data_IF_313144359443
#
_entry.id   IF_313144359443
#
_cell.length_a   1.000
_cell.length_b   1.000
_cell.length_c   1.000
_cell.angle_alpha   90.00
_cell.angle_beta   90.00
_cell.angle_gamma   90.00
#
_symmetry.space_group_name_H-M   'P 1'
#
loop_
_entity.id
_entity.type
_entity.pdbx_description
1 polymer ?
#
# COMPACT_ATOMS: atom_id res chain seq x y z
N UNK A 1 -18.14 73.26 -22.96
CA UNK A 1 -18.54 72.18 -22.88
C UNK A 1 -17.38 71.15 -22.27
N UNK A 2 -17.67 70.12 -21.12
CA UNK A 2 -16.45 69.15 -21.03
C UNK A 2 -17.66 67.94 -21.07
N UNK A 3 -16.54 67.01 -22.10
CA UNK A 3 -16.78 65.59 -22.44
C UNK A 3 -16.47 65.03 -21.62
N UNK A 4 -17.41 64.33 -20.69
CA UNK A 4 -16.87 63.20 -20.04
C UNK A 4 -16.65 61.69 -20.87
N UNK A 5 -15.27 61.10 -20.90
CA UNK A 5 -15.25 60.02 -21.15
C UNK A 5 -15.48 58.80 -20.44
N UNK A 6 -16.35 58.12 -20.53
CA UNK A 6 -16.30 57.55 -19.10
C UNK A 6 -16.63 55.83 -19.94
N UNK A 7 -14.96 55.70 -19.37
CA UNK A 7 -14.13 54.42 -20.00
C UNK A 7 -14.67 52.95 -19.07
N UNK A 8 -15.61 52.08 -19.10
CA UNK A 8 -16.23 51.03 -18.73
C UNK A 8 -15.08 50.32 -18.83
N UNK A 9 -14.39 50.00 -17.75
CA UNK A 9 -13.44 48.78 -17.34
C UNK A 9 -14.11 47.76 -17.54
N UNK A 10 -14.17 46.68 -18.33
CA UNK A 10 -15.12 45.09 -17.97
C UNK A 10 -14.10 44.71 -17.44
N UNK A 11 -13.98 43.91 -16.19
CA UNK A 11 -13.68 43.18 -15.43
C UNK A 11 -13.71 41.49 -16.52
N UNK A 12 -13.00 41.10 -17.09
CA UNK A 12 -13.12 39.82 -17.41
C UNK A 12 -12.61 38.72 -16.09
N UNK A 13 -13.63 38.63 -15.66
CA UNK A 13 -13.32 38.02 -14.47
C UNK A 13 -13.69 36.28 -15.06
N UNK A 14 -11.88 36.01 -15.07
CA UNK A 14 -11.70 34.34 -15.56
C UNK A 14 -12.29 33.92 -14.46
N UNK A 15 -13.04 32.78 -14.43
CA UNK A 15 -13.37 31.72 -13.71
C UNK A 15 -12.29 30.81 -14.04
N UNK A 16 -11.37 30.67 -13.14
CA UNK A 16 -10.46 29.39 -13.41
C UNK A 16 -11.41 28.34 -12.82
N UNK A 17 -12.07 27.58 -13.50
CA UNK A 17 -12.47 26.18 -13.07
C UNK A 17 -11.50 25.83 -13.29
N UNK A 18 -11.42 25.48 -11.77
CA UNK A 18 -10.26 23.96 -11.73
C UNK A 18 -11.52 22.72 -11.81
N UNK A 19 -10.96 21.95 -12.72
CA UNK A 19 -11.43 20.78 -13.51
C UNK A 19 -10.52 19.66 -12.10
N UNK A 20 -10.95 19.64 -11.27
CA UNK A 20 -10.58 18.66 -10.07
C UNK A 20 -10.90 17.44 -10.83
N UNK A 21 -10.12 16.83 -11.77
CA UNK A 21 -9.58 15.47 -12.22
C UNK A 21 -9.73 14.65 -11.06
N UNK A 22 -11.30 14.23 -10.93
CA UNK A 22 -11.35 12.84 -9.81
C UNK A 22 -10.38 11.39 -10.80
N UNK A 23 -9.39 11.78 -10.13
CA UNK A 23 -8.44 10.54 -10.13
C UNK A 23 -9.07 9.61 -9.78
N UNK A 24 -9.38 8.39 -11.00
CA UNK A 24 -9.68 6.77 -10.68
C UNK A 24 -8.92 6.40 -9.30
N UNK A 25 -9.34 6.14 -8.15
CA UNK A 25 -8.53 5.75 -7.10
C UNK A 25 -7.61 4.46 -7.76
N UNK A 26 -5.98 4.46 -7.54
CA UNK A 26 -5.55 3.47 -8.03
C UNK A 26 -5.71 2.29 -6.60
N UNK A 27 -5.99 1.24 -7.39
CA UNK A 27 -6.02 -0.08 -6.28
C UNK A 27 -4.70 0.21 -5.72
N UNK A 28 -4.51 -0.36 -3.88
CA UNK A 28 -3.55 -0.75 -3.51
C UNK A 28 -3.19 -2.03 -3.85
N UNK A 29 -1.78 -2.36 -3.21
CA UNK A 29 -1.44 -3.23 -3.44
C UNK A 29 -0.73 -4.12 -1.85
N UNK A 30 -1.35 -5.51 -2.18
CA UNK A 30 -0.75 -6.43 -0.84
C UNK A 30 0.18 -7.20 -0.94
N UNK A 31 1.36 -7.21 -0.02
CA UNK A 31 1.91 -8.77 0.55
C UNK A 31 1.17 -9.15 1.15
N UNK A 32 0.67 -10.50 1.22
CA UNK A 32 -0.64 -10.97 2.26
C UNK A 32 0.83 -12.78 2.84
N UNK A 33 1.09 -12.97 4.12
CA UNK A 33 2.13 -14.06 4.15
C UNK A 33 1.10 -14.74 5.41
N UNK A 34 1.37 -15.75 5.03
CA UNK A 34 0.75 -16.73 5.89
C UNK A 34 1.82 -17.96 6.35
N UNK A 35 2.34 -18.09 7.42
CA UNK A 35 3.36 -18.97 7.63
C UNK A 35 3.06 -19.15 9.15
N UNK A 36 4.09 -20.57 9.52
CA UNK A 36 4.62 -20.70 10.72
C UNK A 36 5.71 -20.87 11.07
N UNK A 37 6.20 -19.97 12.32
CA UNK A 37 7.35 -19.32 12.48
C UNK A 37 8.08 -20.82 13.26
N UNK A 38 9.19 -21.66 12.61
CA UNK A 38 9.85 -22.35 12.74
C UNK A 38 11.12 -22.58 13.46
N UNK A 39 11.39 -21.16 13.49
CA UNK A 39 12.90 -20.82 14.45
C UNK A 39 12.75 -19.67 14.80
N UNK A 40 12.19 -19.15 16.00
CA UNK A 40 11.94 -17.53 16.49
C UNK A 40 13.17 -16.98 16.66
N UNK A 41 14.24 -17.41 16.61
CA UNK A 41 15.35 -16.36 16.72
C UNK A 41 15.84 -16.08 15.65
N UNK A 42 15.74 -16.81 14.35
CA UNK A 42 16.07 -16.37 12.88
C UNK A 42 14.77 -15.47 12.37
N UNK A 43 13.36 -15.43 13.13
CA UNK A 43 12.04 -14.59 13.09
C UNK A 43 12.29 -13.29 13.57
N UNK A 44 12.96 -13.18 14.69
CA UNK A 44 13.67 -11.45 15.21
C UNK A 44 14.46 -11.45 14.35
N UNK A 45 15.59 -11.91 14.28
CA UNK A 45 16.54 -11.20 13.10
C UNK A 45 15.90 -10.61 11.70
N UNK A 46 14.65 -11.70 11.13
CA UNK A 46 13.83 -10.70 10.36
C UNK A 46 13.18 -9.86 10.76
N UNK A 47 12.37 -9.97 11.88
CA UNK A 47 11.70 -8.55 12.47
C UNK A 47 12.40 -7.60 12.69
N UNK A 48 13.72 -7.88 12.97
CA UNK A 48 14.66 -6.55 13.30
C UNK A 48 15.13 -5.68 11.96
N UNK A 49 15.46 -6.78 11.00
CA UNK A 49 16.03 -6.47 9.60
C UNK A 49 14.74 -5.54 8.67
N UNK A 50 13.45 -6.23 8.59
CA UNK A 50 12.35 -5.88 7.70
C UNK A 50 11.33 -4.84 8.36
N UNK A 51 11.58 -4.76 9.90
CA UNK A 51 10.72 -3.48 10.56
C UNK A 51 10.10 -1.96 10.36
N UNK A 52 11.46 -2.01 9.22
CA UNK A 52 11.43 0.20 8.82
C UNK A 52 11.56 -0.21 7.57
N UNK A 53 11.48 -1.06 6.80
CA UNK A 53 11.65 -1.02 5.19
C UNK A 53 9.86 -0.63 4.63
N UNK A 54 9.47 -1.35 5.02
CA UNK A 54 8.37 -0.89 4.27
C UNK A 54 7.33 0.28 4.19
N UNK A 55 7.89 1.43 5.09
CA UNK A 55 7.44 2.52 5.00
C UNK A 55 7.93 3.09 4.26
N UNK A 56 9.28 2.91 3.41
CA UNK A 56 10.15 3.85 2.43
C UNK A 56 9.44 3.62 1.10
N UNK A 57 8.34 2.80 1.09
CA UNK A 57 7.93 2.29 -0.21
C UNK A 57 6.34 2.55 -0.22
N UNK A 58 6.39 3.63 1.00
CA UNK A 58 4.46 3.76 1.36
C UNK A 58 4.17 2.75 1.72
N UNK A 59 4.25 1.21 2.05
CA UNK A 59 4.06 0.15 3.09
C UNK A 59 3.71 0.75 4.25
N UNK A 60 2.68 -0.03 4.72
CA UNK A 60 2.12 -0.10 6.34
C UNK A 60 1.55 -1.74 6.37
N UNK A 61 1.78 -1.97 7.63
CA UNK A 61 1.24 -3.27 8.45
C UNK A 61 -0.11 -2.58 8.65
N UNK A 62 -0.95 -3.90 8.09
CA UNK A 62 -1.92 -3.85 8.47
C UNK A 62 -2.69 -4.65 9.32
N UNK A 63 -2.59 -5.48 8.90
CA UNK A 63 -2.57 -7.18 9.82
C UNK A 63 -1.32 -7.89 10.49
N UNK A 64 -0.92 -8.18 11.60
CA UNK A 64 -0.15 -8.87 12.13
C UNK A 64 -0.42 -9.72 13.57
N UNK A 65 -1.17 -10.80 12.83
CA UNK A 65 -1.41 -11.80 13.84
C UNK A 65 -0.79 -13.05 13.76
N UNK A 66 0.18 -13.47 15.38
CA UNK A 66 0.55 -14.29 15.62
C UNK A 66 -0.31 -16.23 15.55
N UNK A 67 -1.74 -15.44 15.98
CA UNK A 67 -2.49 -16.93 16.14
C UNK A 67 -3.87 -16.47 15.67
N UNK A 68 -4.07 -16.69 14.27
CA UNK A 68 -4.62 -16.24 13.26
C UNK A 68 -6.04 -17.38 14.04
N UNK A 69 -7.58 -17.29 13.75
CA UNK A 69 -8.34 -18.02 13.90
C UNK A 69 -8.44 -18.62 12.35
N UNK A 70 -8.59 -20.18 12.40
CA UNK A 70 -8.80 -20.99 11.73
C UNK A 70 -10.60 -21.65 11.37
N UNK A 71 -11.34 -21.19 10.50
CA UNK A 71 -12.30 -20.84 10.35
C UNK A 71 -12.90 -22.11 8.90
N UNK A 72 -11.92 -22.36 8.26
CA UNK A 72 -11.94 -23.36 7.31
C UNK A 72 -10.35 -23.88 6.89
N UNK A 73 -10.18 -25.19 6.95
CA UNK A 73 -8.78 -25.87 6.58
C UNK A 73 -8.11 -26.09 7.30
N UNK A 74 -6.77 -25.53 6.66
CA UNK A 74 -5.52 -25.98 7.41
C UNK A 74 -4.76 -24.83 6.96
N UNK A 75 -5.26 -23.54 7.25
CA UNK A 75 -4.11 -22.41 7.34
C UNK A 75 -3.22 -22.24 8.77
N UNK A 76 -1.93 -21.72 8.11
CA UNK A 76 -0.83 -21.13 9.17
C UNK A 76 -1.11 -20.28 10.29
N UNK A 77 -0.31 -20.30 11.05
CA UNK A 77 -1.02 -19.63 12.74
C UNK A 77 -0.70 -18.21 12.07
N UNK A 78 0.38 -17.40 11.53
CA UNK A 78 0.73 -16.13 11.38
C UNK A 78 0.05 -15.80 9.87
N UNK A 79 -0.71 -14.61 10.05
CA UNK A 79 -1.35 -13.76 9.37
C UNK A 79 -0.99 -12.39 9.31
N UNK A 80 -0.14 -11.67 8.53
CA UNK A 80 0.78 -10.55 8.41
C UNK A 80 0.37 -10.18 6.58
N UNK A 81 0.01 -9.02 6.39
CA UNK A 81 -0.33 -8.16 5.50
C UNK A 81 0.34 -6.74 5.47
N UNK A 82 1.08 -6.62 4.66
CA UNK A 82 1.21 -5.30 4.25
C UNK A 82 0.56 -4.17 3.18
N UNK A 83 -0.07 -3.41 3.51
CA UNK A 83 -0.71 -2.57 2.03
C UNK A 83 0.46 -1.58 1.47
N UNK A 84 0.70 -1.46 0.44
CA UNK A 84 1.07 -0.31 -0.52
C UNK A 84 0.13 0.32 -1.01
N UNK A 85 0.73 1.57 -1.49
CA UNK A 85 0.22 2.69 -2.54
C UNK A 85 -0.29 1.83 -3.66
N UNK A 86 0.59 0.53 -4.57
CA UNK A 86 0.06 0.19 -5.48
C UNK A 86 0.36 -1.18 -5.89
N UNK A 87 0.22 -2.00 -6.63
CA UNK A 87 0.63 -3.19 -6.69
C UNK A 87 2.54 -3.58 -7.05
N UNK A 88 2.55 -1.92 -8.17
CA UNK A 88 4.05 -1.80 -8.38
C UNK A 88 4.62 -1.30 -7.23
N UNK A 89 4.20 -0.88 -6.03
CA UNK A 89 5.38 -0.41 -5.03
C UNK A 89 5.08 -1.56 -4.13
N UNK A 90 4.42 -2.77 -4.36
CA UNK A 90 4.43 -3.61 -3.55
C UNK A 90 5.46 -4.84 -4.19
N UNK A 91 5.60 -4.74 -5.17
CA UNK A 91 6.62 -5.55 -6.15
C UNK A 91 7.67 -5.17 -5.76
N UNK A 92 7.98 -3.64 -5.62
CA UNK A 92 9.50 -3.25 -5.89
C UNK A 92 9.92 -3.00 -4.21
N UNK A 93 8.88 -3.03 -3.57
CA UNK A 93 9.59 -3.65 -1.58
C UNK A 93 9.99 -4.72 -1.82
N UNK A 94 9.18 -6.31 -2.40
CA UNK A 94 9.58 -7.35 -2.49
C UNK A 94 10.87 -7.56 -3.04
N UNK A 95 11.09 -6.85 -4.33
CA UNK A 95 12.40 -7.00 -5.03
C UNK A 95 13.79 -5.94 -4.24
N UNK A 96 13.29 -5.58 -3.84
CA UNK A 96 14.68 -4.37 -3.32
C UNK A 96 15.22 -5.30 -2.60
N UNK A 97 16.85 -4.60 -2.75
CA UNK A 97 17.90 -4.97 -2.34
C UNK A 97 17.66 -5.74 -0.81
N UNK A 98 17.19 -4.28 -0.24
CA UNK A 98 16.96 -4.43 1.41
C UNK A 98 16.35 -5.41 1.88
N UNK A 99 15.31 -5.46 1.42
CA UNK A 99 13.95 -6.53 1.51
C UNK A 99 14.52 -8.12 1.17
N UNK A 100 15.48 -8.09 0.47
CA UNK A 100 16.13 -9.54 -0.55
C UNK A 100 16.97 -10.08 0.50
N UNK A 101 17.90 -9.26 1.32
CA UNK A 101 18.81 -9.46 2.79
C UNK A 101 17.71 -9.81 3.73
N UNK A 102 16.79 -8.75 4.12
CA UNK A 102 15.99 -9.28 5.39
C UNK A 102 14.77 -10.63 5.51
N UNK A 103 14.82 -10.57 4.01
CA UNK A 103 13.69 -11.90 3.48
C UNK A 103 14.53 -13.13 3.99
N UNK A 104 15.49 -13.44 3.40
CA UNK A 104 16.17 -14.97 4.20
C UNK A 104 16.09 -15.48 5.25
N UNK A 105 16.03 -14.08 6.11
CA UNK A 105 15.62 -14.59 8.09
C UNK A 105 14.20 -15.04 7.81
N UNK A 106 13.48 -14.69 7.36
CA UNK A 106 12.15 -14.79 6.88
C UNK A 106 11.75 -16.58 6.57
N UNK A 107 12.62 -16.76 5.24
CA UNK A 107 12.72 -18.07 4.69
C UNK A 107 13.01 -19.12 5.20
N UNK A 108 14.36 -18.47 6.14
CA UNK A 108 15.14 -19.69 6.50
C UNK A 108 14.29 -20.09 7.99
N UNK A 109 13.51 -19.13 8.80
CA UNK A 109 12.69 -19.13 10.09
C UNK A 109 11.18 -19.95 9.78
N UNK A 110 10.56 -19.61 8.87
CA UNK A 110 9.17 -19.59 8.86
C UNK A 110 8.72 -20.93 7.77
N UNK A 111 7.68 -21.48 7.81
CA UNK A 111 7.17 -22.33 6.77
C UNK A 111 6.02 -21.72 6.32
N UNK A 112 5.64 -21.65 4.72
CA UNK A 112 4.07 -21.14 4.38
C UNK A 112 4.29 -20.44 3.13
N UNK A 113 3.30 -19.36 2.67
CA UNK A 113 2.76 -18.57 1.56
C UNK A 113 3.25 -17.19 2.22
N UNK A 114 3.74 -16.54 0.93
CA UNK A 114 3.47 -15.04 0.44
C UNK A 114 3.34 -14.91 -0.65
N UNK A 115 1.97 -14.09 -0.83
CA UNK A 115 1.44 -13.40 -2.02
C UNK A 115 1.23 -12.24 -2.15
N UNK A 116 1.67 -11.34 -3.21
CA UNK A 116 1.44 -10.14 -3.99
C UNK A 116 0.48 -10.22 -4.61
N UNK A 117 -1.00 -9.22 -4.37
CA UNK A 117 -2.67 -9.10 -5.20
C UNK A 117 -2.40 -7.78 -4.88
N UNK A 118 -3.41 -7.55 -6.12
CA UNK A 118 -3.79 -5.64 -6.38
C UNK A 118 -4.90 -6.10 -5.32
N UNK A 119 -5.60 -4.66 -4.83
CA UNK A 119 -6.63 -4.69 -4.03
C UNK A 119 -8.26 -4.64 -4.69
N UNK A 120 -9.26 -5.05 -4.57
CA UNK A 120 -10.22 -4.53 -5.19
C UNK A 120 -10.90 -3.14 -4.92
N UNK A 121 -10.86 -2.91 -6.28
CA UNK A 121 -11.78 -1.12 -6.05
C UNK A 121 -13.42 -1.13 -6.62
N UNK A 122 -14.25 -1.54 -6.56
CA UNK A 122 -16.14 -1.54 -6.35
C UNK A 122 -15.84 -0.61 -7.97
N UNK A 123 -16.97 -0.83 -8.91
CA UNK A 123 -17.61 -0.22 -9.72
C UNK A 123 -18.23 1.16 -8.74
N UNK A 124 -17.78 2.12 -9.32
CA UNK A 124 -18.42 3.09 -8.89
C UNK A 124 -19.80 3.07 -9.58
N UNK A 125 -20.92 3.26 -8.41
CA UNK A 125 -22.14 2.81 -9.74
C UNK A 125 -22.96 4.44 -9.66
N UNK A 126 -22.80 4.49 -11.22
CA UNK A 126 -23.59 5.41 -11.41
C UNK A 126 -24.76 5.77 -11.24
N UNK A 127 -25.00 7.39 -10.55
CA UNK A 127 -26.49 7.76 -10.08
C UNK A 127 -27.52 7.44 -10.95
#
# INVERSE_FOLDING_TARGET
>A
MKKYVVTAAAAIVLALSATVSAQSAQPPGYMIANYTIIDQAGFQKYMDAAGSLAPKYGGKIIVFNMNATAVEGKPKSVMAIAEFPSLADAKRFYNSPEYTAAKKFRIESTEGSVVITEGFVAPQQKP
#
